data_IF_924149604909
#
_entry.id   IF_924149604909
#
_cell.length_a   1.000
_cell.length_b   1.000
_cell.length_c   1.000
_cell.angle_alpha   90.00
_cell.angle_beta   90.00
_cell.angle_gamma   90.00
#
_symmetry.space_group_name_H-M   'P 1'
#
loop_
_entity.id
_entity.type
_entity.pdbx_description
1 polymer ?
#
# COMPACT_ATOMS: atom_id res chain seq x y z
N UNK A 1 3.25 -8.77 -13.54
CA UNK A 1 2.18 -9.31 -13.01
C UNK A 1 0.93 -8.35 -12.49
N UNK A 2 -0.28 -8.43 -13.08
CA UNK A 2 -1.10 -6.99 -13.00
C UNK A 2 -1.75 -7.47 -11.82
N UNK A 3 -2.03 -8.47 -11.10
CA UNK A 3 -2.61 -8.55 -9.95
C UNK A 3 -2.11 -8.16 -8.67
N UNK A 4 -0.28 -7.61 -8.27
CA UNK A 4 0.03 -7.24 -7.35
C UNK A 4 0.08 -5.21 -7.58
N UNK A 5 0.44 -5.14 -8.97
CA UNK A 5 -0.07 -3.53 -9.37
C UNK A 5 -1.23 -3.07 -9.02
N UNK A 6 -2.65 -4.25 -8.81
CA UNK A 6 -3.67 -3.74 -8.77
C UNK A 6 -3.82 -3.57 -7.33
N UNK A 7 -3.22 -4.37 -6.56
CA UNK A 7 -3.06 -4.34 -5.24
C UNK A 7 -2.45 -3.42 -4.46
N UNK A 8 -1.65 -2.81 -4.60
CA UNK A 8 -0.67 -1.68 -4.67
C UNK A 8 -1.84 -0.64 -4.99
N UNK A 9 -1.96 -0.19 -5.89
CA UNK A 9 -3.55 0.66 -6.41
C UNK A 9 -4.41 0.64 -5.29
N UNK A 10 -4.81 -0.34 -5.36
CA UNK A 10 -6.40 -0.59 -4.98
C UNK A 10 -5.93 -0.05 -2.99
N UNK A 11 -4.76 -0.28 -2.46
CA UNK A 11 -4.19 0.34 -1.11
C UNK A 11 -4.36 1.91 -0.93
N UNK A 12 -2.92 2.37 -1.70
CA UNK A 12 -2.83 3.24 -1.81
C UNK A 12 -4.07 4.28 -2.71
N UNK A 13 -4.77 4.08 -3.05
CA UNK A 13 -6.51 4.81 -3.56
C UNK A 13 -7.33 5.07 -2.52
N UNK A 14 -7.52 3.46 -1.74
CA UNK A 14 -8.78 3.12 -0.71
C UNK A 14 -7.84 4.34 0.62
N UNK A 15 -7.02 4.43 0.68
CA UNK A 15 -5.95 5.20 2.10
C UNK A 15 -6.27 6.51 1.49
N UNK A 16 -6.70 7.36 0.32
CA UNK A 16 -5.96 8.37 -0.13
C UNK A 16 -7.93 9.33 0.24
N UNK A 17 -8.82 7.82 -0.98
CA UNK A 17 -10.04 8.34 -0.72
C UNK A 17 -10.80 8.53 0.91
N UNK A 18 -10.79 7.92 1.41
CA UNK A 18 -10.75 7.77 3.11
C UNK A 18 -10.19 9.22 3.93
N UNK A 19 -9.01 9.47 3.66
CA UNK A 19 -8.13 11.08 4.02
C UNK A 19 -9.23 11.84 3.75
N UNK A 20 -9.21 11.98 2.39
CA UNK A 20 -10.17 13.08 1.38
C UNK A 20 -11.81 12.95 1.99
N UNK A 21 -12.52 12.01 2.26
CA UNK A 21 -13.59 11.74 2.81
C UNK A 21 -13.79 12.63 4.44
N UNK A 22 -12.35 11.65 5.18
CA UNK A 22 -12.75 12.03 6.62
C UNK A 22 -12.60 13.36 7.20
N UNK A 23 -11.93 14.20 5.91
CA UNK A 23 -11.50 15.47 5.91
C UNK A 23 -12.52 16.43 5.74
N UNK A 24 -12.93 16.42 3.89
CA UNK A 24 -14.08 17.26 4.08
C UNK A 24 -15.27 16.93 3.79
N UNK A 25 -15.65 15.53 4.00
CA UNK A 25 -16.99 15.52 3.64
C UNK A 25 -17.57 15.99 4.90
N UNK A 26 -18.85 17.01 5.59
CA UNK A 26 -19.70 17.12 6.56
C UNK A 26 -21.24 16.43 5.89
N UNK A 27 -21.34 16.22 5.10
CA UNK A 27 -22.67 15.57 3.79
C UNK A 27 -22.56 14.87 2.91
N UNK A 28 -23.82 14.38 2.36
CA UNK A 28 -23.77 13.61 1.41
C UNK A 28 -23.78 14.13 0.10
N UNK A 29 -23.75 16.12 -0.48
CA UNK A 29 -23.59 15.89 -1.80
C UNK A 29 -22.48 17.28 -1.84
N UNK A 30 -21.24 16.91 -0.51
CA UNK A 30 -20.21 17.80 -0.83
C UNK A 30 -19.10 17.63 -1.91
N UNK A 31 -18.48 18.42 -2.30
CA UNK A 31 -17.41 18.51 -3.38
C UNK A 31 -16.48 18.15 -2.65
N UNK A 32 -15.78 17.16 -2.76
CA UNK A 32 -14.83 16.17 -2.56
C UNK A 32 -13.41 16.84 -3.38
N UNK A 33 -12.38 17.50 -2.97
CA UNK A 33 -11.16 17.32 -3.96
C UNK A 33 -10.79 16.43 -4.31
N UNK A 34 -10.36 16.28 -5.66
CA UNK A 34 -10.13 15.06 -6.47
C UNK A 34 -8.45 14.83 -6.20
N UNK A 35 -8.36 13.30 -6.26
CA UNK A 35 -7.26 12.66 -6.19
C UNK A 35 -6.10 12.42 -7.48
N UNK A 36 -5.31 13.55 -7.47
CA UNK A 36 -4.61 13.44 -8.90
C UNK A 36 -3.54 11.98 -9.01
N UNK A 37 -3.59 10.95 -10.16
CA UNK A 37 -2.34 10.38 -10.25
C UNK A 37 -1.86 10.43 -11.29
N UNK A 38 -0.47 10.60 -11.25
CA UNK A 38 0.14 10.86 -12.42
C UNK A 38 0.99 9.47 -12.78
N UNK A 39 1.48 9.22 -14.32
CA UNK A 39 1.99 8.08 -14.34
C UNK A 39 2.89 8.46 -15.50
N UNK A 40 3.94 8.24 -15.02
CA UNK A 40 5.15 8.83 -15.38
C UNK A 40 6.29 7.40 -15.85
N UNK A 41 6.46 7.72 -17.14
CA UNK A 41 7.52 6.36 -17.78
C UNK A 41 9.00 7.55 -18.16
N UNK A 42 9.51 6.68 -17.18
CA UNK A 42 11.20 7.16 -16.97
C UNK A 42 11.65 6.22 -17.86
N UNK A 43 13.29 6.26 -18.33
CA UNK A 43 14.40 5.62 -18.82
C UNK A 43 14.34 4.57 -18.71
N UNK A 44 14.45 3.85 -16.99
CA UNK A 44 14.85 2.63 -15.95
C UNK A 44 13.34 2.63 -15.35
N UNK A 45 13.09 3.53 -15.32
CA UNK A 45 11.80 3.06 -14.32
C UNK A 45 10.16 3.33 -15.08
N UNK A 46 8.87 3.08 -14.24
CA UNK A 46 8.00 3.44 -14.45
C UNK A 46 7.39 4.19 -12.74
N UNK A 47 7.35 5.24 -12.47
CA UNK A 47 6.50 6.28 -11.42
C UNK A 47 4.96 6.22 -11.31
N UNK A 48 4.56 6.04 -10.29
CA UNK A 48 3.38 6.32 -10.43
C UNK A 48 2.92 6.86 -9.05
N UNK A 49 2.96 8.01 -9.50
CA UNK A 49 2.03 9.17 -8.07
C UNK A 49 0.76 9.52 -7.94
N UNK A 50 0.47 8.82 -6.65
CA UNK A 50 -0.99 9.41 -6.09
C UNK A 50 -0.93 10.59 -4.97
N UNK A 51 -1.57 11.54 -5.66
CA UNK A 51 -1.79 12.82 -4.33
C UNK A 51 -2.86 13.36 -3.90
N UNK A 52 -3.22 13.72 -2.62
CA UNK A 52 -4.33 13.84 -2.19
C UNK A 52 -4.40 14.81 -1.51
N UNK A 53 -5.83 15.37 -1.09
CA UNK A 53 -5.50 16.66 -0.01
C UNK A 53 -6.55 16.33 1.22
N UNK A 54 -6.08 15.01 1.65
CA UNK A 54 -6.52 14.67 3.02
C UNK A 54 -6.34 14.73 3.96
N UNK A 55 -5.26 16.22 4.32
CA UNK A 55 -5.06 16.66 5.51
C UNK A 55 -3.50 16.28 6.33
N UNK A 56 -3.09 15.08 5.19
CA UNK A 56 -1.39 14.28 5.75
C UNK A 56 -1.33 13.88 6.92
N UNK A 57 -0.46 13.35 7.11
CA UNK A 57 0.02 11.96 8.45
C UNK A 57 1.08 13.35 9.10
N UNK A 58 1.08 14.01 10.47
CA UNK A 58 1.65 14.06 11.42
C UNK A 58 3.00 13.32 11.78
N UNK A 59 4.20 14.45 11.80
CA UNK A 59 5.22 13.54 11.68
C UNK A 59 5.24 12.89 12.70
N UNK A 60 4.93 12.45 13.96
CA UNK A 60 5.03 11.66 14.91
C UNK A 60 4.37 10.80 14.39
N UNK A 61 3.70 10.17 13.67
CA UNK A 61 3.27 8.95 13.54
C UNK A 61 3.98 8.63 11.93
N UNK A 62 4.97 9.22 11.33
CA UNK A 62 5.80 8.99 10.02
C UNK A 62 6.27 7.65 10.18
N UNK A 63 6.99 7.23 11.22
CA UNK A 63 8.05 5.82 11.72
C UNK A 63 6.85 4.58 11.82
N UNK A 64 5.68 5.27 12.10
CA UNK A 64 4.75 4.02 12.50
C UNK A 64 4.29 3.46 11.19
N UNK A 65 4.33 4.13 10.20
CA UNK A 65 2.77 3.78 8.94
C UNK A 65 3.58 2.38 8.21
N UNK A 66 4.46 2.20 8.50
CA UNK A 66 5.44 0.46 7.67
C UNK A 66 5.32 -0.16 8.77
N UNK A 67 5.02 -0.10 10.17
CA UNK A 67 4.22 -1.26 10.84
C UNK A 67 3.11 -1.66 10.75
N UNK A 68 3.61 -3.31 10.19
CA UNK A 68 2.16 -3.92 10.13
C UNK A 68 1.51 -4.02 11.42
N UNK A 69 0.28 -4.04 11.23
CA UNK A 69 -1.01 -3.97 12.30
C UNK A 69 -1.21 -2.80 12.85
N UNK A 70 -0.30 -1.88 12.44
CA UNK A 70 -0.85 0.17 12.86
C UNK A 70 -1.38 0.84 11.81
N UNK A 71 -2.48 1.09 12.80
CA UNK A 71 -3.84 2.10 11.86
C UNK A 71 -4.08 2.76 12.98
N UNK A 72 -4.40 3.84 12.48
CA UNK A 72 -5.30 5.03 12.78
C UNK A 72 -6.86 5.05 12.42
N UNK A 73 -7.44 3.94 12.27
CA UNK A 73 -8.86 3.22 12.20
C UNK A 73 -9.55 3.65 13.61
N UNK A 74 -10.34 4.27 14.24
CA UNK A 74 -11.31 4.20 15.18
C UNK A 74 -11.80 2.75 15.44
N UNK A 75 -12.34 2.70 14.02
CA UNK A 75 -12.63 0.65 13.91
C UNK A 75 -12.10 -0.41 13.21
N UNK A 76 -10.63 -0.22 13.94
CA UNK A 76 -9.70 -1.24 13.74
C UNK A 76 -10.61 -2.87 14.53
N UNK A 77 -10.71 -3.78 13.51
CA UNK A 77 -10.74 -4.99 14.35
C UNK A 77 -9.93 -5.57 15.67
N UNK A 78 -8.78 -4.65 15.49
CA UNK A 78 -7.60 -5.36 16.88
C UNK A 78 -8.33 -4.50 18.04
N UNK A 79 -8.82 -3.33 17.65
CA UNK A 79 -9.06 -2.52 18.82
C UNK A 79 -10.69 -2.60 19.47
N UNK A 80 -11.56 -3.77 18.95
CA UNK A 80 -12.58 -4.27 19.69
C UNK A 80 -12.02 -5.20 20.43
N UNK A 81 -10.94 -5.85 21.38
CA UNK A 81 -10.46 -6.86 22.19
C UNK A 81 -11.53 -7.25 23.01
N UNK A 82 -12.69 -6.17 23.55
CA UNK A 82 -13.70 -6.94 24.41
C UNK A 82 -14.77 -7.50 23.86
N UNK A 83 -15.08 -7.22 22.64
CA UNK A 83 -16.55 -7.27 21.91
C UNK A 83 -16.58 -8.79 21.05
N UNK A 84 -16.87 -9.54 21.30
CA UNK A 84 -16.91 -11.02 20.26
C UNK A 84 -17.07 -10.36 18.55
N UNK A 85 -15.86 -10.64 17.78
CA UNK A 85 -16.01 -10.72 16.70
C UNK A 85 -16.82 -12.20 15.80
N UNK A 86 -18.04 -11.28 16.00
CA UNK A 86 -19.00 -12.65 15.86
C UNK A 86 -18.80 -13.13 14.18
N UNK A 87 -17.93 -14.07 13.59
CA UNK A 87 -17.47 -14.60 12.61
C UNK A 87 -18.52 -15.51 13.03
N UNK A 88 -18.94 -15.56 11.95
CA UNK A 88 -19.94 -16.45 11.24
C UNK A 88 -19.44 -17.33 10.61
N UNK A 89 -19.63 -19.03 11.01
CA UNK A 89 -18.44 -20.04 10.47
C UNK A 89 -18.49 -19.99 8.68
N UNK A 90 -17.75 -19.56 7.97
CA UNK A 90 -17.84 -19.41 6.54
C UNK A 90 -17.70 -17.96 5.76
N UNK A 91 -17.35 -17.03 6.91
CA UNK A 91 -17.06 -15.68 6.57
C UNK A 91 -15.53 -15.89 5.98
N UNK A 92 -14.73 -15.48 5.43
CA UNK A 92 -13.27 -15.13 4.88
C UNK A 92 -13.08 -13.67 5.39
N UNK A 93 -13.79 -12.85 6.29
CA UNK A 93 -13.61 -11.70 6.38
C UNK A 93 -12.46 -11.31 7.30
N UNK A 94 -11.66 -12.99 7.54
CA UNK A 94 -10.27 -12.75 8.25
C UNK A 94 -9.21 -12.79 7.21
N UNK A 95 -8.64 -12.79 5.99
CA UNK A 95 -8.01 -12.64 5.08
C UNK A 95 -7.84 -11.10 4.73
N UNK A 96 -7.40 -10.34 4.48
CA UNK A 96 -7.05 -9.29 4.62
C UNK A 96 -6.75 -9.04 2.86
N UNK A 97 -6.25 -10.19 1.87
CA UNK A 97 -6.03 -9.78 0.47
C UNK A 97 -7.57 -10.46 -0.02
N UNK A 98 -8.40 -11.03 1.03
CA UNK A 98 -9.74 -11.00 -0.23
C UNK A 98 -10.44 -9.95 0.03
N UNK A 99 -11.08 -9.71 -1.03
CA UNK A 99 -12.00 -8.46 -1.53
C UNK A 99 -13.25 -8.68 -0.24
N UNK A 100 -13.46 -7.29 0.06
CA UNK A 100 -14.35 -7.20 1.07
C UNK A 100 -15.86 -7.35 0.46
N UNK A 101 -16.82 -8.52 0.99
CA UNK A 101 -17.59 -8.58 0.55
C UNK A 101 -18.70 -7.00 0.94
N UNK A 102 -19.55 -6.49 0.10
CA UNK A 102 -20.31 -5.41 0.41
C UNK A 102 -20.81 -5.21 2.03
N UNK A 103 -19.92 -4.04 2.54
CA UNK A 103 -19.75 -3.52 3.74
C UNK A 103 -19.12 -3.78 4.49
N UNK A 104 -17.81 -4.33 4.11
CA UNK A 104 -16.18 -4.48 5.45
C UNK A 104 -15.59 -3.40 5.00
N UNK A 105 -15.11 -3.12 6.33
CA UNK A 105 -14.63 -2.19 6.86
C UNK A 105 -13.40 -1.67 5.52
N UNK A 106 -13.38 -0.35 5.33
CA UNK A 106 -12.46 -0.11 4.32
C UNK A 106 -11.19 -0.18 4.91
N UNK A 107 -10.80 0.44 6.12
CA UNK A 107 -9.56 0.83 6.49
C UNK A 107 -9.70 0.26 8.11
N UNK A 108 -8.35 -0.59 8.81
CA UNK A 108 -8.18 -0.90 9.91
C UNK A 108 -7.41 -2.30 10.69
N UNK A 109 -6.64 -3.19 9.39
CA UNK A 109 -6.29 -4.25 9.68
C UNK A 109 -4.84 -3.67 9.93
N UNK A 110 -4.33 -2.30 8.87
CA UNK A 110 -3.21 -2.22 9.42
C UNK A 110 -1.95 -3.22 8.04
N UNK A 111 -2.38 -3.57 7.28
CA UNK A 111 -1.49 -4.27 6.69
C UNK A 111 -1.22 -3.82 5.40
N UNK A 112 -2.17 -3.16 4.24
CA UNK A 112 -2.14 -3.24 3.05
C UNK A 112 -1.04 -2.41 2.81
N UNK A 113 -0.98 -1.36 3.56
CA UNK A 113 0.30 -0.40 3.02
C UNK A 113 1.77 -0.98 2.86
N UNK A 114 1.87 -1.06 4.35
CA UNK A 114 2.92 -2.31 4.64
C UNK A 114 3.02 -3.43 3.42
N UNK A 115 1.96 -4.36 3.17
CA UNK A 115 2.20 -5.16 2.08
C UNK A 115 2.68 -4.77 0.79
N UNK A 116 2.03 -3.43 0.17
CA UNK A 116 2.23 -2.64 -1.07
C UNK A 116 3.41 -2.60 -1.31
N UNK A 117 3.76 -2.18 -0.32
CA UNK A 117 5.77 -2.00 -0.54
C UNK A 117 6.48 -2.90 -0.37
N UNK A 118 5.82 -3.85 0.28
CA UNK A 118 6.81 -5.28 -0.18
C UNK A 118 6.76 -5.61 -1.66
N UNK A 119 5.36 -5.70 -2.32
CA UNK A 119 5.07 -6.03 -3.81
C UNK A 119 6.07 -5.09 -4.52
N UNK A 120 6.18 -3.76 -4.24
CA UNK A 120 7.03 -2.99 -4.94
C UNK A 120 8.66 -3.47 -4.67
N UNK A 121 9.02 -3.31 -3.65
CA UNK A 121 10.63 -4.17 -3.39
C UNK A 121 10.69 -5.46 -3.87
N UNK A 122 9.83 -6.45 -3.77
CA UNK A 122 10.17 -7.75 -4.84
C UNK A 122 10.39 -7.74 -6.01
N UNK A 123 9.74 -6.67 -6.84
CA UNK A 123 9.96 -6.26 -7.93
C UNK A 123 10.99 -5.00 -8.35
N UNK A 124 11.75 -4.83 -7.35
CA UNK A 124 13.20 -3.85 -7.72
C UNK A 124 12.82 -2.53 -7.10
N UNK A 125 11.30 -2.34 -6.89
CA UNK A 125 10.70 -0.71 -6.74
C UNK A 125 11.24 -0.44 -5.25
N UNK A 126 10.20 0.97 -5.08
CA UNK A 126 9.82 0.77 -3.59
C UNK A 126 8.68 1.70 -3.68
N UNK A 127 8.26 1.98 -2.64
CA UNK A 127 6.73 2.85 -2.32
C UNK A 127 7.23 3.74 -1.11
N UNK A 128 6.97 5.14 -1.58
CA UNK A 128 7.42 5.74 -0.57
C UNK A 128 6.37 7.09 -0.55
N UNK A 129 6.17 7.54 0.96
CA UNK A 129 5.25 8.39 0.94
C UNK A 129 5.68 9.87 1.49
N UNK A 130 5.62 10.98 1.15
CA UNK A 130 5.57 12.60 1.52
C UNK A 130 4.79 12.79 2.13
N UNK A 131 4.43 13.49 3.38
CA UNK A 131 3.19 13.73 3.65
C UNK A 131 3.60 15.17 4.33
N UNK A 132 2.27 15.90 4.05
CA UNK A 132 1.99 17.47 4.67
C UNK A 132 1.13 17.89 5.35
N UNK A 133 1.69 17.62 6.76
CA UNK A 133 0.31 17.87 7.67
C UNK A 133 -0.45 18.87 7.64
N UNK A 134 -1.67 18.60 7.86
CA UNK A 134 -2.65 20.24 7.77
C UNK A 134 -2.93 19.88 6.24
N UNK A 135 -2.32 19.37 5.20
CA UNK A 135 -2.67 19.57 3.90
C UNK A 135 -2.84 18.27 2.59
N UNK A 136 -2.14 16.91 3.09
CA UNK A 136 -2.09 15.82 2.01
C UNK A 136 -1.28 15.36 1.78
N UNK A 137 -1.20 14.01 1.18
CA UNK A 137 -0.20 12.84 1.02
C UNK A 137 0.09 12.64 -0.08
N UNK A 138 1.41 12.62 -0.45
CA UNK A 138 1.75 11.97 -2.24
C UNK A 138 2.48 10.56 -1.48
N UNK A 139 1.77 9.74 -2.05
CA UNK A 139 2.15 8.22 -2.61
C UNK A 139 3.09 8.19 -3.92
N UNK A 140 4.59 7.39 -4.02
CA UNK A 140 5.25 7.37 -4.63
C UNK A 140 5.68 5.88 -4.81
N UNK A 141 4.87 5.34 -6.03
CA UNK A 141 5.57 3.96 -6.27
C UNK A 141 6.17 3.84 -7.43
N UNK A 142 7.40 3.53 -7.10
CA UNK A 142 8.58 3.17 -8.32
C UNK A 142 8.59 1.53 -8.33
N UNK A 143 8.35 1.40 -9.78
CA UNK A 143 8.39 -0.17 -10.31
C UNK A 143 9.50 -0.18 -11.42
N UNK A 144 10.04 -0.82 -11.52
CA UNK A 144 11.42 -1.63 -12.95
C UNK A 144 10.66 -1.64 -14.11
N UNK A 145 11.27 -1.16 -15.51
CA UNK A 145 10.54 -1.92 -16.63
C UNK A 145 11.21 -3.31 -16.41
N UNK A 146 9.97 -3.94 -17.00
CA UNK A 146 10.52 -5.44 -16.94
C UNK A 146 11.06 -6.09 -17.91
N UNK A 147 11.58 -6.68 -17.56
CA UNK A 147 12.90 -7.90 -18.17
C UNK A 147 14.13 -7.67 -17.95
N UNK A 148 14.53 -6.79 -17.33
CA UNK A 148 15.81 -6.65 -17.04
C UNK A 148 16.45 -6.94 -15.62
N UNK A 149 15.37 -6.79 -14.34
CA UNK A 149 15.94 -6.45 -12.89
C UNK A 149 15.85 -8.29 -12.95
N UNK A 150 16.24 -8.57 -11.58
CA UNK A 150 16.32 -9.41 -10.62
C UNK A 150 15.12 -9.36 -10.15
N UNK A 151 13.99 -10.32 -8.96
CA UNK A 151 13.20 -10.04 -7.91
C UNK A 151 14.24 -9.85 -7.01
N UNK A 152 13.90 -8.65 -6.25
CA UNK A 152 14.96 -8.25 -4.54
C UNK A 152 14.48 -9.52 -3.81
N UNK A 153 15.13 -10.89 -3.44
CA UNK A 153 14.79 -11.69 -2.66
C UNK A 153 15.81 -11.55 -1.11
N UNK A 154 15.38 -11.71 0.00
CA UNK A 154 16.23 -12.29 1.22
C UNK A 154 17.45 -12.94 1.03
N UNK A 155 18.72 -12.50 0.99
CA UNK A 155 19.90 -13.02 1.13
C UNK A 155 20.07 -14.48 1.13
N UNK A 156 19.24 -15.11 2.13
CA UNK A 156 18.90 -16.46 2.11
C UNK A 156 18.18 -17.65 1.40
N UNK A 157 17.22 -16.79 0.41
CA UNK A 157 16.72 -17.25 -1.23
C UNK A 157 17.65 -17.19 -2.30
N UNK A 158 18.20 -18.29 -1.86
CA UNK A 158 19.46 -18.41 -3.57
C UNK A 158 18.75 -19.14 -4.55
N UNK A 159 17.59 -19.63 -4.91
CA UNK A 159 16.66 -20.39 -5.74
C UNK A 159 15.00 -20.00 -6.06
N UNK A 160 14.65 -19.50 -6.41
CA UNK A 160 12.88 -18.62 -7.08
C UNK A 160 12.68 -20.32 -7.17
N UNK A 161 11.11 -20.30 -6.35
CA UNK A 161 10.28 -21.87 -6.94
C UNK A 161 10.41 -22.44 -8.37
N UNK A 162 10.94 -21.57 -9.18
CA UNK A 162 10.67 -22.54 -10.72
C UNK A 162 12.85 -22.47 -10.72
N UNK A 163 13.35 -22.81 -9.65
CA UNK A 163 14.08 -23.43 -9.54
C UNK A 163 15.69 -22.18 -10.42
N UNK A 164 15.85 -21.41 -10.71
CA UNK A 164 16.42 -20.55 -11.22
C UNK A 164 17.37 -19.46 -9.86
N UNK A 165 18.19 -19.55 -10.37
CA UNK A 165 19.27 -18.91 -9.28
C UNK A 165 19.17 -17.15 -9.51
N UNK A 166 18.84 -16.83 -8.31
CA UNK A 166 18.30 -15.37 -7.71
C UNK A 166 19.64 -14.39 -7.05
N UNK A 167 21.00 -15.09 -7.47
CA UNK A 167 21.93 -14.60 -6.94
C UNK A 167 22.32 -13.29 -8.09
N UNK A 168 22.74 -11.96 -7.42
CA UNK A 168 22.83 -10.94 -8.50
C UNK A 168 24.26 -11.33 -8.97
N UNK A 169 23.82 -11.33 -10.64
CA UNK A 169 25.51 -11.60 -11.23
C UNK A 169 26.38 -10.96 -10.99
N UNK A 170 27.65 -10.73 -10.43
CA UNK A 170 28.48 -10.11 -10.20
C UNK A 170 29.41 -9.40 -11.31
N UNK A 171 28.48 -8.81 -12.51
CA UNK A 171 29.14 -7.95 -13.20
C UNK A 171 30.21 -7.18 -13.20
N UNK A 172 30.91 -7.35 -13.20
CA UNK A 172 32.22 -6.43 -13.10
C UNK A 172 32.61 -5.36 -12.58
N UNK A 173 33.57 -5.44 -11.43
CA UNK A 173 34.81 -4.48 -11.47
C UNK A 173 36.16 -5.23 -11.43
N UNK A 174 36.36 -5.57 -12.83
CA UNK A 174 37.93 -5.75 -13.03
C UNK A 174 38.20 -4.11 -13.21
#
# INVERSE_FOLDING_TARGET
VPMHLHYMLVEVFKNACRAVVERHADGFDDLLPAIHCHIVHGNEDVTIRVSDEGGGIARAHLPNIWKFMYTTSKKSPWARRGEEFQTRPGDSASNPLQRPKQGGVLAGFGVGLTLGRLYAQYFGGDLKILSLDGFGTDVFLHLNRLGTACEDLPQNVLYSPSMRDSSALEEAAQ
#
